data_IF_737258789573
#
_entry.id   IF_737258789573
#
_cell.length_a   1.000
_cell.length_b   1.000
_cell.length_c   1.000
_cell.angle_alpha   90.00
_cell.angle_beta   90.00
_cell.angle_gamma   90.00
#
_symmetry.space_group_name_H-M   'P 1'
#
loop_
_entity.id
_entity.type
_entity.pdbx_description
1 polymer ?
#
# COMPACT_ATOMS: atom_id res chain seq x y z
N UNK A 1 62.23 -35.84 -8.90
CA UNK A 1 61.73 -34.22 -8.78
C UNK A 1 60.38 -34.25 -8.58
N UNK A 2 60.40 -33.72 -7.53
CA UNK A 2 58.43 -33.61 -7.44
C UNK A 2 58.59 -32.08 -7.25
N UNK A 3 57.30 -31.84 -8.41
CA UNK A 3 56.55 -30.49 -8.59
C UNK A 3 56.03 -30.24 -7.44
N UNK A 4 55.60 -29.38 -6.47
CA UNK A 4 55.05 -28.78 -5.36
C UNK A 4 54.32 -27.97 -6.71
N UNK A 5 52.50 -27.79 -6.69
CA UNK A 5 51.87 -27.35 -7.25
C UNK A 5 51.09 -25.95 -5.81
N UNK A 6 51.57 -24.66 -6.12
CA UNK A 6 51.30 -24.00 -4.98
C UNK A 6 49.73 -23.57 -6.05
N UNK A 7 48.38 -23.94 -4.91
CA UNK A 7 47.36 -23.56 -4.84
C UNK A 7 47.01 -21.90 -4.18
N UNK A 8 47.12 -21.26 -4.96
CA UNK A 8 47.17 -19.99 -4.28
C UNK A 8 44.97 -19.87 -4.26
N UNK A 9 44.89 -20.20 -3.15
CA UNK A 9 43.58 -19.61 -2.57
C UNK A 9 43.24 -17.99 -2.62
N UNK A 10 42.48 -17.45 -3.83
CA UNK A 10 42.34 -15.85 -3.38
C UNK A 10 40.86 -15.93 -3.13
N UNK A 11 41.06 -15.76 -1.33
CA UNK A 11 40.11 -15.15 -0.73
C UNK A 11 39.22 -13.65 -0.98
N UNK A 12 38.19 -14.91 -1.81
CA UNK A 12 37.33 -13.64 -2.37
C UNK A 12 36.33 -12.59 -1.11
N UNK A 13 37.10 -11.87 -0.19
CA UNK A 13 36.36 -11.03 0.77
C UNK A 13 35.31 -10.55 0.35
N UNK A 14 34.06 -11.03 -0.02
CA UNK A 14 32.88 -9.94 -0.25
C UNK A 14 32.77 -9.09 0.63
N UNK A 15 32.49 -8.01 0.83
CA UNK A 15 32.36 -6.67 1.95
C UNK A 15 30.72 -7.17 1.63
N UNK A 16 30.17 -7.49 2.67
CA UNK A 16 28.97 -7.24 3.19
C UNK A 16 28.55 -5.70 2.94
N UNK A 17 27.51 -5.09 2.38
CA UNK A 17 26.91 -4.34 2.82
C UNK A 17 26.49 -3.70 3.68
N UNK A 18 26.95 -2.53 3.95
CA UNK A 18 26.62 -2.11 5.42
C UNK A 18 25.24 -2.17 5.62
N UNK A 19 24.27 -1.37 6.46
CA UNK A 19 23.02 -1.35 6.90
C UNK A 19 22.51 -0.28 6.26
N UNK A 20 23.23 0.82 6.39
CA UNK A 20 23.58 2.15 5.72
C UNK A 20 23.52 2.21 4.09
N UNK A 21 23.76 1.68 3.57
CA UNK A 21 24.32 1.39 2.40
C UNK A 21 22.68 0.68 1.63
N UNK A 22 22.33 -0.56 2.63
CA UNK A 22 21.06 -1.02 2.47
C UNK A 22 19.81 0.20 2.49
N UNK A 23 19.49 0.78 3.42
CA UNK A 23 18.63 2.02 3.60
C UNK A 23 18.52 2.73 2.46
N UNK A 24 19.95 3.27 1.89
CA UNK A 24 20.35 4.46 0.64
C UNK A 24 19.37 3.84 -0.33
N UNK A 25 19.59 2.10 -0.62
CA UNK A 25 18.82 1.54 -1.33
C UNK A 25 17.44 2.01 -1.57
N UNK A 26 16.84 1.79 -0.63
CA UNK A 26 15.12 1.92 -0.72
C UNK A 26 15.08 3.42 -0.41
N UNK A 27 15.73 4.45 -0.20
CA UNK A 27 15.48 5.57 -0.57
C UNK A 27 15.79 5.91 -2.04
N UNK A 28 16.57 5.40 -2.71
CA UNK A 28 16.81 5.32 -4.52
C UNK A 28 15.53 4.44 -4.86
N UNK A 29 15.04 3.50 -4.35
CA UNK A 29 14.13 2.96 -5.17
C UNK A 29 12.69 4.31 -4.67
N UNK A 30 12.52 4.82 -3.72
CA UNK A 30 11.27 5.87 -3.46
C UNK A 30 11.66 6.75 -4.65
N UNK A 31 12.92 7.37 -4.79
CA UNK A 31 13.26 8.55 -5.90
C UNK A 31 12.74 8.21 -7.28
N UNK A 32 12.80 6.50 -7.54
CA UNK A 32 13.02 6.00 -8.60
C UNK A 32 11.42 6.07 -9.48
N UNK A 33 10.90 5.54 -8.12
CA UNK A 33 9.62 5.17 -8.25
C UNK A 33 8.47 6.61 -9.06
N UNK A 34 9.07 7.85 -8.17
CA UNK A 34 8.39 9.02 -8.39
C UNK A 34 8.83 9.34 -9.47
N UNK A 35 10.03 9.75 -10.11
CA UNK A 35 10.75 10.47 -11.74
C UNK A 35 10.93 9.62 -12.36
N UNK A 36 11.13 8.14 -12.28
CA UNK A 36 11.24 7.17 -14.00
C UNK A 36 10.32 7.65 -14.27
N UNK A 37 10.21 7.77 -15.36
CA UNK A 37 8.79 7.32 -16.70
C UNK A 37 8.74 5.76 -17.30
N UNK A 38 7.62 4.99 -16.79
CA UNK A 38 7.84 3.58 -17.58
C UNK A 38 6.42 3.34 -17.81
N UNK A 39 6.22 1.88 -18.26
CA UNK A 39 5.22 1.16 -18.62
C UNK A 39 5.23 -0.01 -18.47
N UNK A 40 4.09 -0.63 -18.00
CA UNK A 40 4.60 -2.42 -18.07
C UNK A 40 2.65 -3.08 -17.75
N UNK A 41 3.06 -4.36 -17.16
CA UNK A 41 2.19 -5.04 -16.86
C UNK A 41 1.97 -5.44 -15.27
N UNK A 42 0.95 -5.13 -14.32
CA UNK A 42 1.76 -5.79 -12.91
C UNK A 42 0.58 -7.37 -12.74
N UNK A 43 1.57 -8.05 -12.31
CA UNK A 43 0.56 -8.92 -11.77
C UNK A 43 0.49 -9.01 -10.52
N UNK A 44 -0.86 -8.93 -9.78
CA UNK A 44 -1.00 -9.21 -8.50
C UNK A 44 -1.95 -10.66 -8.10
N UNK A 45 -1.30 -11.28 -7.29
CA UNK A 45 -1.51 -12.35 -6.77
C UNK A 45 -2.03 -12.36 -5.11
N UNK A 46 -3.53 -13.06 -4.60
CA UNK A 46 -3.86 -12.41 -4.06
C UNK A 46 -3.67 -13.87 -2.90
N UNK A 47 -4.06 -14.31 -1.56
CA UNK A 47 -4.22 -15.17 -0.78
C UNK A 47 -4.75 -16.79 -1.24
N UNK A 48 -5.72 -16.23 -1.90
CA UNK A 48 -6.39 -17.82 -2.95
C UNK A 48 -5.77 -18.42 -3.95
N UNK A 49 -4.22 -17.24 -4.32
CA UNK A 49 -3.94 -17.13 -5.35
C UNK A 49 -4.44 -17.15 -7.31
N UNK A 50 -5.30 -16.26 -7.07
CA UNK A 50 -6.37 -15.94 -7.88
C UNK A 50 -5.47 -14.55 -8.52
N UNK A 51 -5.02 -14.56 -10.09
CA UNK A 51 -4.39 -13.46 -10.34
C UNK A 51 -5.49 -12.73 -10.84
N UNK A 52 -4.73 -11.14 -11.10
CA UNK A 52 -5.08 -10.20 -11.44
C UNK A 52 -3.92 -9.60 -12.33
N UNK A 53 -4.10 -9.39 -13.78
CA UNK A 53 -3.30 -8.46 -14.15
C UNK A 53 -3.70 -6.72 -14.83
N UNK A 54 -2.87 -5.73 -14.68
CA UNK A 54 -3.17 -4.46 -14.76
C UNK A 54 -2.23 -4.03 -15.69
N UNK A 55 -2.08 -2.99 -16.23
CA UNK A 55 -1.62 -2.22 -17.55
C UNK A 55 -1.56 -0.84 -16.77
N UNK A 56 0.01 -0.60 -16.35
CA UNK A 56 0.77 0.55 -15.42
C UNK A 56 1.01 1.71 -16.72
N UNK A 57 0.68 2.73 -16.55
CA UNK A 57 1.61 4.01 -17.54
C UNK A 57 2.18 4.90 -16.26
N UNK A 58 3.29 4.96 -15.91
CA UNK A 58 3.46 6.19 -15.17
C UNK A 58 4.56 7.27 -15.89
N UNK A 59 4.41 8.55 -15.62
CA UNK A 59 5.07 9.76 -16.23
C UNK A 59 5.05 10.08 -14.96
N UNK A 60 6.29 11.13 -15.04
CA UNK A 60 6.66 12.10 -14.10
C UNK A 60 6.93 13.73 -15.61
N UNK A 61 6.19 14.37 -15.28
CA UNK A 61 6.43 15.63 -16.53
C UNK A 61 6.53 16.87 -15.47
N UNK A 62 7.65 17.73 -15.84
CA UNK A 62 7.87 18.81 -15.03
C UNK A 62 7.43 18.79 -13.50
N UNK A 63 7.92 17.31 -12.70
CA UNK A 63 8.09 17.37 -11.50
C UNK A 63 6.79 16.80 -11.00
N UNK A 64 5.36 16.85 -11.39
CA UNK A 64 4.09 16.56 -11.53
C UNK A 64 4.08 15.00 -11.88
N UNK A 65 3.31 14.45 -10.91
CA UNK A 65 3.38 12.62 -11.27
C UNK A 65 2.04 12.28 -11.88
N UNK A 66 2.28 11.16 -12.93
CA UNK A 66 1.32 11.13 -13.67
C UNK A 66 1.08 9.66 -13.67
N UNK A 67 -0.13 9.03 -13.10
CA UNK A 67 -0.04 7.37 -13.21
C UNK A 67 -1.76 6.84 -13.75
N UNK A 68 -1.35 6.07 -14.55
CA UNK A 68 -2.89 5.12 -15.20
C UNK A 68 -2.66 4.07 -15.06
N UNK A 69 -3.91 3.36 -14.16
CA UNK A 69 -3.56 1.99 -14.05
C UNK A 69 -5.17 1.55 -14.93
N UNK A 70 -5.25 0.18 -15.30
CA UNK A 70 -6.25 0.00 -16.25
C UNK A 70 -6.12 -1.87 -16.12
N UNK A 71 -7.39 -2.16 -15.46
CA UNK A 71 -7.09 -3.68 -15.26
C UNK A 71 -7.57 -4.07 -17.02
N UNK A 72 -6.94 -5.44 -16.71
CA UNK A 72 -6.38 -6.29 -18.34
C UNK A 72 -7.67 -7.50 -18.07
N UNK A 73 -8.23 -7.61 -17.22
CA UNK A 73 -8.90 -8.82 -16.88
C UNK A 73 -10.40 -8.39 -16.24
N UNK A 74 -11.38 -9.00 -16.66
CA UNK A 74 -12.60 -8.99 -16.16
C UNK A 74 -13.20 -7.48 -16.09
N UNK A 75 -14.16 -7.06 -15.16
CA UNK A 75 -14.85 -5.97 -15.57
C UNK A 75 -13.91 -4.53 -15.86
N UNK A 76 -14.26 -3.94 -16.63
CA UNK A 76 -13.08 -2.78 -16.49
C UNK A 76 -12.89 -1.56 -15.76
N UNK A 77 -11.71 -1.06 -15.13
CA UNK A 77 -11.51 -0.60 -13.96
C UNK A 77 -10.30 0.55 -14.92
N UNK A 78 -10.38 1.47 -14.33
CA UNK A 78 -9.61 2.53 -14.53
C UNK A 78 -9.25 3.37 -12.94
N UNK A 79 -8.02 3.63 -13.19
CA UNK A 79 -7.68 4.52 -12.13
C UNK A 79 -6.72 5.34 -12.35
N UNK A 80 -6.63 6.84 -12.82
CA UNK A 80 -6.27 8.29 -12.87
C UNK A 80 -5.44 8.56 -11.55
N UNK A 81 -4.51 8.53 -11.43
CA UNK A 81 -3.62 9.52 -10.40
C UNK A 81 -2.86 10.53 -10.87
N UNK A 82 -2.46 12.02 -10.16
CA UNK A 82 -1.81 12.93 -10.43
C UNK A 82 -1.30 13.19 -9.21
N UNK A 83 -0.19 13.25 -8.97
CA UNK A 83 0.27 13.77 -7.70
C UNK A 83 -0.50 12.59 -6.63
N UNK A 84 -1.13 12.79 -5.98
CA UNK A 84 -1.24 11.72 -4.80
C UNK A 84 -2.86 11.37 -5.09
N UNK A 85 -3.49 12.68 -5.64
CA UNK A 85 -4.87 12.37 -5.45
C UNK A 85 -5.45 11.51 -6.65
N UNK A 86 -6.28 10.52 -6.53
CA UNK A 86 -6.81 9.15 -7.66
C UNK A 86 -7.93 9.36 -7.68
N UNK A 87 -8.84 9.43 -9.36
CA UNK A 87 -9.57 9.01 -9.37
C UNK A 87 -9.85 7.57 -9.92
N UNK A 88 -11.01 6.61 -9.22
CA UNK A 88 -11.14 5.41 -9.78
C UNK A 88 -12.69 5.48 -10.75
N UNK A 89 -12.53 5.38 -11.41
CA UNK A 89 -13.78 4.71 -12.64
C UNK A 89 -14.22 3.05 -12.78
N UNK A 90 -14.84 2.79 -11.92
CA UNK A 90 -15.36 1.60 -11.74
C UNK A 90 -16.61 1.40 -12.47
N UNK A 91 -16.58 0.34 -13.79
CA UNK A 91 -17.20 0.32 -14.66
C UNK A 91 -18.31 -0.98 -14.20
N UNK A 92 -19.67 -0.49 -13.63
CA UNK A 92 -20.99 -0.86 -13.33
C UNK A 92 -21.68 -1.58 -15.06
N UNK A 93 -22.40 -2.51 -14.81
CA UNK A 93 -23.28 -2.85 -16.16
C UNK A 93 -24.04 -1.85 -16.33
N UNK A 94 -24.48 -0.85 -16.43
CA UNK A 94 -25.02 0.35 -16.59
C UNK A 94 -24.86 1.81 -16.60
N UNK A 95 -23.89 1.95 -15.28
CA UNK A 95 -23.01 2.89 -14.63
C UNK A 95 -21.63 3.16 -14.57
N UNK A 96 -21.04 4.23 -14.57
CA UNK A 96 -19.52 4.54 -13.87
C UNK A 96 -19.91 5.01 -12.45
N UNK A 97 -19.24 4.25 -11.62
CA UNK A 97 -19.13 4.91 -10.23
C UNK A 97 -17.96 5.47 -10.42
N UNK A 98 -17.45 6.89 -10.02
CA UNK A 98 -16.59 7.94 -10.13
C UNK A 98 -15.94 8.20 -8.37
N UNK A 99 -14.99 7.73 -8.19
CA UNK A 99 -14.63 7.31 -7.01
C UNK A 99 -13.28 8.31 -6.36
N UNK A 100 -13.25 9.27 -5.66
CA UNK A 100 -11.77 9.72 -5.87
C UNK A 100 -11.25 9.79 -4.01
N UNK A 101 -10.01 9.63 -4.39
CA UNK A 101 -9.09 9.26 -3.11
C UNK A 101 -8.03 10.41 -2.96
N UNK A 102 -7.97 10.61 -1.84
CA UNK A 102 -6.36 11.36 -1.17
C UNK A 102 -5.37 10.83 -0.63
N UNK A 103 -4.08 11.40 -0.82
CA UNK A 103 -2.92 10.66 -0.70
C UNK A 103 -2.68 9.45 -0.99
N UNK A 104 -2.95 8.85 -2.01
CA UNK A 104 -2.82 7.28 -1.86
C UNK A 104 -1.53 6.96 -2.77
N UNK A 105 -0.88 6.15 -2.25
CA UNK A 105 0.36 5.95 -2.56
C UNK A 105 0.05 3.80 -3.18
N UNK A 106 0.68 3.65 -4.52
CA UNK A 106 1.02 2.25 -5.08
C UNK A 106 1.75 2.07 -5.30
N UNK A 107 1.93 0.53 -5.58
CA UNK A 107 3.14 -0.26 -5.93
C UNK A 107 3.27 0.76 -7.57
N UNK A 108 4.37 0.86 -7.90
CA UNK A 108 6.07 0.53 -7.34
C UNK A 108 6.24 1.66 -6.26
N UNK A 109 5.43 3.09 -6.18
CA UNK A 109 5.86 4.29 -5.39
C UNK A 109 4.89 4.13 -3.82
N UNK A 110 5.55 3.22 -3.54
CA UNK A 110 5.27 2.65 -1.54
C UNK A 110 5.82 3.06 -0.45
N UNK A 111 7.02 3.47 -1.21
CA UNK A 111 7.74 4.04 0.02
C UNK A 111 7.85 5.61 0.61
N UNK A 112 8.35 5.78 1.63
CA UNK A 112 8.16 7.47 1.95
C UNK A 112 9.30 7.96 1.20
N UNK A 113 9.69 9.33 0.96
CA UNK A 113 10.99 9.69 0.79
C UNK A 113 12.09 10.28 1.76
N UNK A 114 11.23 10.25 2.88
CA UNK A 114 12.44 10.36 4.04
C UNK A 114 12.30 8.48 4.58
N UNK A 115 13.39 7.12 4.83
CA UNK A 115 13.20 6.19 5.23
C UNK A 115 13.62 6.16 7.16
N UNK A 116 13.79 7.44 7.67
CA UNK A 116 14.16 7.42 8.86
C UNK A 116 13.15 6.82 9.79
N UNK A 117 11.58 6.64 9.85
CA UNK A 117 10.48 6.06 10.75
C UNK A 117 10.71 4.54 9.96
N UNK A 118 11.05 4.34 8.88
CA UNK A 118 11.03 3.04 8.52
C UNK A 118 12.36 2.49 9.64
N UNK A 119 13.65 2.65 9.36
CA UNK A 119 14.62 2.47 10.18
C UNK A 119 14.39 2.09 11.84
N UNK A 120 13.18 2.76 12.35
CA UNK A 120 13.07 2.89 13.41
C UNK A 120 12.14 1.47 13.64
N UNK A 121 11.42 0.69 12.63
CA UNK A 121 10.34 -0.04 13.27
C UNK A 121 10.70 -1.35 12.07
N UNK A 122 11.39 -1.29 11.04
CA UNK A 122 11.92 -2.34 10.57
C UNK A 122 13.73 -2.74 10.29
N UNK A 123 14.17 -3.58 10.14
CA UNK A 123 15.75 -3.99 10.52
C UNK A 123 15.41 -4.23 8.74
N UNK A 124 16.54 -4.01 7.95
CA UNK A 124 16.53 -4.44 6.19
C UNK A 124 17.83 -5.33 6.25
N UNK A 125 17.77 -6.71 5.37
CA UNK A 125 18.55 -7.66 4.79
C UNK A 125 18.98 -7.33 3.18
N UNK A 126 20.14 -7.74 2.74
CA UNK A 126 20.21 -7.99 1.51
C UNK A 126 19.68 -9.62 1.60
N UNK A 127 19.03 -10.10 0.67
CA UNK A 127 18.49 -11.21 0.01
C UNK A 127 18.69 -11.96 -1.06
N UNK A 128 20.13 -11.48 -1.83
CA UNK A 128 20.92 -11.38 -2.80
C UNK A 128 20.51 -11.14 -4.28
N UNK A 129 21.30 -12.15 -5.16
CA UNK A 129 20.78 -11.20 -6.41
C UNK A 129 19.57 -12.07 -7.12
N UNK A 130 18.54 -11.87 -8.13
CA UNK A 130 17.37 -11.92 -8.64
C UNK A 130 17.14 -11.69 -9.80
N UNK A 131 16.18 -12.43 -10.20
CA UNK A 131 15.27 -11.77 -11.91
C UNK A 131 14.14 -11.19 -12.32
N UNK A 132 13.52 -10.59 -12.54
CA UNK A 132 12.29 -9.73 -12.05
C UNK A 132 12.09 -8.98 -13.47
N UNK A 133 10.79 -9.51 -14.08
CA UNK A 133 10.54 -9.18 -15.48
C UNK A 133 11.56 -9.07 -16.52
N UNK A 134 12.55 -9.86 -17.07
CA UNK A 134 13.90 -10.19 -17.36
C UNK A 134 14.94 -9.21 -17.02
N UNK A 135 14.88 -8.36 -16.25
CA UNK A 135 15.83 -7.13 -15.11
C UNK A 135 16.59 -8.22 -13.97
N UNK A 136 17.79 -7.78 -14.06
CA UNK A 136 18.75 -8.09 -12.99
C UNK A 136 18.37 -7.44 -12.01
N UNK A 137 18.23 -7.77 -10.64
CA UNK A 137 17.36 -6.93 -9.76
C UNK A 137 17.95 -7.82 -8.36
N UNK A 138 18.14 -7.39 -7.04
CA UNK A 138 18.24 -7.39 -5.76
C UNK A 138 17.20 -7.67 -4.86
N UNK A 139 16.92 -8.49 -4.02
CA UNK A 139 16.38 -8.49 -3.08
C UNK A 139 16.58 -8.20 -1.69
N UNK A 140 15.40 -7.16 -1.10
CA UNK A 140 15.70 -6.97 -0.07
C UNK A 140 14.78 -7.36 1.07
N UNK A 141 15.13 -7.56 2.32
CA UNK A 141 14.22 -7.92 3.29
C UNK A 141 14.04 -6.82 4.87
N UNK A 142 13.06 -6.42 4.85
CA UNK A 142 12.46 -5.17 6.00
C UNK A 142 11.39 -6.17 6.73
N UNK A 143 12.14 -7.07 7.76
CA UNK A 143 11.74 -8.02 9.00
C UNK A 143 11.29 -6.45 9.95
N UNK A 144 10.21 -6.78 10.71
CA UNK A 144 9.52 -5.68 11.49
C UNK A 144 10.31 -5.96 12.76
N UNK A 145 10.91 -5.01 13.81
CA UNK A 145 11.44 -5.12 14.95
C UNK A 145 10.28 -5.45 16.40
N UNK A 146 9.28 -5.95 15.56
CA UNK A 146 7.90 -5.93 17.15
C UNK A 146 6.93 -6.81 15.91
N UNK A 147 5.80 -7.38 16.89
CA UNK A 147 5.00 -7.96 16.23
C UNK A 147 3.64 -7.04 15.82
N UNK A 148 3.92 -6.07 15.66
CA UNK A 148 2.70 -5.52 15.15
C UNK A 148 2.86 -5.07 13.32
N UNK A 149 3.34 -5.80 12.81
CA UNK A 149 3.98 -5.31 11.66
C UNK A 149 4.37 -6.55 10.87
N UNK A 150 3.77 -6.71 9.16
CA UNK A 150 4.17 -7.86 8.21
C UNK A 150 5.84 -7.68 7.70
N UNK A 151 6.26 -8.81 7.08
CA UNK A 151 7.51 -8.80 6.92
C UNK A 151 7.54 -8.39 5.42
N UNK A 152 8.43 -7.79 4.84
CA UNK A 152 8.76 -6.73 3.13
C UNK A 152 9.37 -7.43 2.81
N UNK A 153 9.42 -8.37 1.31
CA UNK A 153 10.45 -9.01 0.66
C UNK A 153 10.11 -7.97 -0.75
N UNK A 154 10.85 -6.90 -0.94
CA UNK A 154 11.17 -6.51 -2.05
C UNK A 154 12.23 -6.39 -2.93
N UNK A 155 12.04 -6.19 -4.24
CA UNK A 155 13.05 -6.73 -5.60
C UNK A 155 12.99 -5.19 -6.13
N UNK A 156 14.43 -4.86 -6.15
CA UNK A 156 14.57 -3.70 -6.93
C UNK A 156 15.54 -3.72 -8.05
N UNK A 157 15.33 -3.74 -9.18
CA UNK A 157 15.90 -3.25 -10.25
C UNK A 157 17.44 -2.82 -10.30
N UNK A 158 18.60 -3.31 -10.43
CA UNK A 158 20.12 -3.09 -10.55
C UNK A 158 20.33 -2.02 -11.02
N UNK A 159 19.89 -1.22 -12.10
CA UNK A 159 19.83 0.04 -13.05
C UNK A 159 19.40 0.80 -12.66
N UNK A 160 18.53 1.34 -12.23
CA UNK A 160 17.48 1.90 -11.57
C UNK A 160 16.81 2.34 -10.51
N UNK A 161 17.10 1.14 -10.10
CA UNK A 161 16.48 0.85 -8.35
C UNK A 161 14.80 1.01 -8.04
N UNK A 162 14.22 0.94 -9.52
CA UNK A 162 12.87 0.70 -9.47
C UNK A 162 12.23 -0.49 -8.55
N UNK A 163 11.35 -0.55 -7.74
CA UNK A 163 10.67 -1.62 -7.51
C UNK A 163 10.16 -2.44 -8.35
N UNK A 164 10.46 -3.72 -8.64
CA UNK A 164 9.93 -4.62 -9.60
C UNK A 164 8.90 -5.93 -9.19
N UNK A 165 9.17 -6.21 -7.84
CA UNK A 165 8.46 -7.07 -7.28
C UNK A 165 8.56 -6.39 -5.68
N UNK A 166 6.83 -6.96 -5.21
CA UNK A 166 6.58 -6.84 -3.60
C UNK A 166 5.84 -7.74 -3.35
N UNK A 167 7.00 -8.52 -1.67
CA UNK A 167 5.67 -9.56 -1.49
C UNK A 167 5.68 -9.14 0.20
N UNK A 168 4.42 -9.29 0.77
CA UNK A 168 4.06 -8.81 2.11
C UNK A 168 3.75 -10.76 2.57
N UNK A 169 4.35 -10.91 3.74
CA UNK A 169 4.52 -12.08 4.42
C UNK A 169 4.29 -11.60 5.40
N UNK A 170 3.26 -12.67 6.19
CA UNK A 170 2.99 -12.68 7.83
C UNK A 170 3.87 -13.87 8.92
N UNK A 171 3.41 -13.65 10.20
CA UNK A 171 3.95 -14.21 11.04
C UNK A 171 3.93 -15.18 10.79
N UNK A 172 3.33 -16.21 10.42
CA UNK A 172 3.67 -17.63 9.54
C UNK A 172 4.10 -17.80 8.36
N UNK A 173 4.73 -17.18 7.71
CA UNK A 173 5.53 -17.14 7.01
C UNK A 173 4.23 -17.56 5.46
N UNK A 174 3.29 -17.01 5.60
CA UNK A 174 1.96 -17.10 4.83
C UNK A 174 2.65 -15.93 3.48
N UNK A 175 2.59 -16.21 2.38
CA UNK A 175 2.62 -14.54 1.89
C UNK A 175 0.77 -13.88 1.31
N UNK A 176 0.95 -12.94 1.33
CA UNK A 176 -0.79 -12.48 1.79
C UNK A 176 -0.93 -11.98 0.48
N UNK A 177 0.50 -10.98 0.10
CA UNK A 177 0.17 -9.92 -1.17
C UNK A 177 1.34 -10.37 -1.91
N UNK A 178 1.27 -10.66 -3.24
CA UNK A 178 2.03 -10.93 -4.23
C UNK A 178 2.04 -9.37 -5.11
N UNK A 179 2.97 -8.79 -5.83
CA UNK A 179 2.39 -7.73 -6.91
C UNK A 179 4.19 -8.08 -7.66
N UNK A 180 4.21 -7.78 -9.24
CA UNK A 180 5.18 -8.08 -9.50
C UNK A 180 4.79 -7.41 -11.01
N UNK A 181 6.39 -6.67 -11.69
CA UNK A 181 5.98 -6.55 -13.26
C UNK A 181 6.03 -7.90 -13.72
N UNK A 182 5.17 -8.03 -14.96
CA UNK A 182 5.34 -9.21 -15.81
C UNK A 182 6.37 -8.75 -17.21
N UNK A 183 6.40 -7.74 -17.47
CA UNK A 183 7.16 -6.78 -18.40
C UNK A 183 6.98 -5.12 -17.49
N UNK A 184 8.26 -4.55 -17.85
CA UNK A 184 8.75 -3.53 -18.05
C UNK A 184 9.39 -2.40 -19.13
N UNK A 185 8.89 -1.56 -19.30
CA UNK A 185 9.53 -0.61 -20.43
C UNK A 185 10.21 0.89 -19.94
N UNK A 186 11.32 1.70 -19.95
CA UNK A 186 11.33 3.17 -19.61
C UNK A 186 11.13 4.15 -21.17
N UNK A 187 9.91 4.76 -20.55
CA UNK A 187 9.83 5.48 -21.59
C UNK A 187 10.35 6.28 -21.89
N UNK A 188 11.18 7.35 -23.25
CA UNK A 188 12.08 8.09 -23.34
C UNK A 188 11.40 9.65 -23.52
N UNK A 189 9.86 9.65 -23.28
CA UNK A 189 9.43 10.90 -23.61
C UNK A 189 8.10 10.87 -22.11
N UNK A 190 7.84 12.40 -21.82
CA UNK A 190 7.50 12.96 -20.81
C UNK A 190 5.68 13.21 -21.48
N UNK A 191 5.30 12.75 -22.71
CA UNK A 191 3.68 12.60 -23.03
C UNK A 191 2.58 12.38 -22.35
N UNK A 192 1.88 13.17 -21.68
CA UNK A 192 0.64 13.05 -20.72
C UNK A 192 -0.60 12.94 -21.24
N UNK A 193 -0.74 13.09 -22.82
CA UNK A 193 -1.79 13.02 -23.56
C UNK A 193 -2.96 11.79 -23.78
N UNK A 194 -2.03 10.58 -22.93
CA UNK A 194 -2.57 9.50 -22.22
C UNK A 194 -3.58 9.48 -21.23
N UNK A 195 -3.57 11.14 -20.33
CA UNK A 195 -3.91 11.03 -18.89
C UNK A 195 -5.25 11.34 -19.08
N UNK A 196 -6.15 10.58 -19.34
CA UNK A 196 -7.47 10.76 -19.36
C UNK A 196 -8.29 9.83 -19.59
N UNK A 197 -9.43 9.49 -18.86
CA UNK A 197 -10.70 8.85 -19.29
C UNK A 197 -11.19 8.44 -20.60
N UNK A 198 -11.35 7.26 -20.74
CA UNK A 198 -11.83 7.07 -22.08
C UNK A 198 -13.07 6.43 -21.51
N UNK A 199 -14.09 7.13 -21.67
CA UNK A 199 -15.76 6.95 -20.57
C UNK A 199 -16.41 6.49 -21.85
N UNK A 200 -17.33 5.90 -21.88
CA UNK A 200 -18.42 5.35 -22.78
C UNK A 200 -19.59 6.49 -22.68
N UNK A 201 -20.10 7.37 -23.57
CA UNK A 201 -20.85 8.11 -23.38
C UNK A 201 -22.02 8.25 -23.14
N UNK A 202 -22.68 6.58 -23.50
CA UNK A 202 -23.76 6.27 -23.35
C UNK A 202 -24.34 5.56 -22.11
N UNK A 203 -23.47 5.76 -21.06
CA UNK A 203 -23.36 5.23 -19.71
C UNK A 203 -23.51 6.39 -18.40
N UNK A 204 -24.53 5.95 -17.38
CA UNK A 204 -24.79 7.35 -16.59
C UNK A 204 -23.78 7.05 -15.56
N UNK A 205 -23.15 8.65 -14.86
CA UNK A 205 -22.09 8.62 -14.72
C UNK A 205 -22.59 8.73 -12.68
N UNK A 206 -21.89 8.10 -12.20
CA UNK A 206 -22.30 8.64 -10.55
C UNK A 206 -21.26 8.41 -9.91
N UNK A 207 -20.99 9.99 -9.74
CA UNK A 207 -19.97 11.24 -8.65
C UNK A 207 -20.43 10.71 -7.31
N UNK A 208 -19.46 9.59 -6.84
CA UNK A 208 -19.83 9.39 -5.67
C UNK A 208 -18.86 10.49 -4.79
N UNK A 209 -19.25 11.54 -4.35
CA UNK A 209 -18.24 12.68 -3.73
C UNK A 209 -18.46 12.10 -2.11
N UNK A 210 -17.58 11.94 -1.23
CA UNK A 210 -17.53 11.48 -0.14
C UNK A 210 -17.60 12.36 0.62
N UNK A 211 -18.87 13.60 1.20
CA UNK A 211 -19.21 14.30 1.53
C UNK A 211 -18.57 14.88 2.96
N UNK A 212 -17.32 15.26 2.66
CA UNK A 212 -16.33 15.57 4.08
C UNK A 212 -17.20 16.49 4.82
N UNK A 213 -17.53 16.14 6.00
CA UNK A 213 -18.48 17.21 6.76
C UNK A 213 -16.57 17.81 7.32
N UNK A 214 -17.27 19.35 7.51
CA UNK A 214 -16.01 19.74 8.09
C UNK A 214 -15.56 19.83 9.22
N UNK A 215 -14.02 20.01 9.11
CA UNK A 215 -13.35 19.50 10.53
C UNK A 215 -14.09 19.98 11.84
N UNK A 216 -14.72 21.18 11.86
CA UNK A 216 -16.41 21.39 12.96
C UNK A 216 -16.46 19.66 14.06
N UNK A 217 -16.74 18.81 13.29
CA UNK A 217 -17.30 17.83 14.43
C UNK A 217 -16.61 17.20 14.65
N UNK A 218 -16.95 17.64 16.01
CA UNK A 218 -16.15 17.08 17.38
C UNK A 218 -15.87 15.66 17.70
N UNK A 219 -14.49 15.49 17.87
CA UNK A 219 -14.21 14.57 18.54
C UNK A 219 -14.14 13.68 19.52
N UNK A 220 -15.59 12.85 19.41
CA UNK A 220 -16.34 12.38 20.93
C UNK A 220 -15.06 10.75 21.29
N UNK A 221 -13.96 10.92 21.00
CA UNK A 221 -13.44 9.42 21.24
C UNK A 221 -11.89 9.28 21.11
N UNK A 222 -11.30 8.70 21.52
CA UNK A 222 -9.50 9.08 21.56
C UNK A 222 -9.06 7.32 21.68
N UNK A 223 -7.92 7.24 21.13
CA UNK A 223 -7.23 5.80 21.64
C UNK A 223 -5.90 6.50 22.21
N UNK A 224 -6.18 5.55 23.14
CA UNK A 224 -4.92 5.72 24.34
C UNK A 224 -3.89 5.29 24.01
N UNK A 225 -3.23 3.94 23.12
CA UNK A 225 -2.53 2.98 23.03
C UNK A 225 -2.21 2.92 21.76
N UNK A 226 -1.33 3.42 20.98
CA UNK A 226 -1.04 3.25 19.54
C UNK A 226 0.19 2.20 19.72
N UNK A 227 0.51 1.38 18.61
CA UNK A 227 1.08 0.39 18.69
C UNK A 227 2.45 1.48 18.33
N UNK A 228 3.32 0.72 18.54
CA UNK A 228 5.06 1.84 18.88
C UNK A 228 5.04 1.88 17.18
N UNK A 229 5.34 3.69 16.58
CA UNK A 229 5.88 3.43 15.84
C UNK A 229 4.71 4.04 14.45
N UNK A 230 3.73 3.72 14.82
CA UNK A 230 1.95 4.43 14.19
C UNK A 230 2.09 5.48 14.59
N UNK A 231 1.46 6.38 14.06
CA UNK A 231 1.69 7.65 14.22
C UNK A 231 -0.11 7.93 12.89
N UNK A 232 -0.42 8.87 13.76
CA UNK A 232 -2.14 9.32 12.89
C UNK A 232 -1.86 10.17 11.73
N UNK A 233 -1.65 9.86 10.59
CA UNK A 233 -1.71 10.77 9.42
C UNK A 233 -2.78 11.71 8.66
N UNK A 234 -4.32 11.11 9.50
CA UNK A 234 -5.51 11.97 8.62
C UNK A 234 -6.91 11.08 9.67
N UNK A 235 -7.57 12.42 9.94
CA UNK A 235 -8.99 12.48 9.96
C UNK A 235 -9.45 12.91 9.61
N UNK A 236 -11.29 12.23 9.69
CA UNK A 236 -12.22 12.93 8.82
C UNK A 236 -13.42 12.34 9.17
N UNK A 237 -14.53 12.99 9.12
CA UNK A 237 -16.10 12.46 9.51
C UNK A 237 -16.64 12.69 8.18
N UNK A 238 -18.09 11.77 7.98
CA UNK A 238 -17.84 11.91 6.89
C UNK A 238 -19.28 11.11 6.94
N UNK A 239 -20.75 11.32 5.86
CA UNK A 239 -22.12 10.27 6.00
C UNK A 239 -21.71 9.71 5.23
N UNK A 240 -21.83 8.13 5.19
CA UNK A 240 -22.00 7.31 4.06
C UNK A 240 -23.55 6.70 3.64
N UNK A 241 -23.09 6.69 2.39
CA UNK A 241 -24.34 6.08 1.82
C UNK A 241 -25.04 4.86 2.49
N UNK A 242 -26.13 4.59 3.22
CA UNK A 242 -27.32 3.45 3.73
C UNK A 242 -26.65 3.62 5.34
N UNK A 243 -25.72 4.94 5.94
CA UNK A 243 -25.67 4.98 7.22
C UNK A 243 -26.43 6.37 7.45
N UNK A 244 -27.50 6.50 8.35
CA UNK A 244 -27.85 7.86 9.18
C UNK A 244 -27.53 8.37 9.80
N UNK A 245 -26.13 8.15 9.77
CA UNK A 245 -24.90 8.57 10.83
C UNK A 245 -24.03 9.25 10.25
N UNK A 246 -23.00 10.10 11.41
CA UNK A 246 -21.45 10.51 10.39
C UNK A 246 -20.47 9.07 11.26
N UNK A 247 -20.14 8.88 10.13
CA UNK A 247 -18.84 8.09 10.67
C UNK A 247 -17.64 8.49 10.93
N UNK A 248 -16.59 8.52 11.61
CA UNK A 248 -15.16 8.91 11.90
C UNK A 248 -14.44 7.93 11.39
N UNK A 249 -13.38 8.48 10.66
CA UNK A 249 -12.13 7.49 10.35
C UNK A 249 -11.41 8.21 10.43
N UNK A 250 -9.93 7.58 11.15
CA UNK A 250 -8.94 7.79 11.71
C UNK A 250 -8.10 6.62 10.61
N UNK A 251 -6.87 7.76 10.02
CA UNK A 251 -5.99 6.90 9.45
C UNK A 251 -4.34 6.58 10.32
N UNK A 252 -4.29 5.77 10.62
CA UNK A 252 -2.79 5.21 10.93
C UNK A 252 -1.57 4.87 10.08
N UNK A 253 -0.27 5.12 10.35
CA UNK A 253 1.01 5.07 9.62
C UNK A 253 1.81 4.47 10.22
N UNK A 254 3.01 3.77 9.64
CA UNK A 254 4.07 3.70 10.33
C UNK A 254 5.43 4.16 9.09
N UNK A 255 4.75 4.59 7.96
CA UNK A 255 5.39 4.68 6.84
C UNK A 255 5.36 3.97 5.51
N UNK A 256 4.97 2.95 5.88
CA UNK A 256 4.45 1.54 4.97
C UNK A 256 3.36 0.94 4.93
N UNK A 257 3.06 0.53 6.30
CA UNK A 257 1.47 0.62 6.55
C UNK A 257 0.81 1.35 6.36
N UNK A 258 -0.88 0.66 6.68
CA UNK A 258 -1.62 1.99 7.03
C UNK A 258 -2.73 1.12 7.81
N UNK A 259 -3.64 1.79 8.89
CA UNK A 259 -4.75 1.34 9.21
C UNK A 259 -5.52 2.21 9.54
N UNK A 260 -6.99 2.17 8.66
CA UNK A 260 -7.52 2.72 8.86
C UNK A 260 -8.73 2.27 10.05
N UNK A 261 -9.16 3.25 11.34
CA UNK A 261 -9.80 3.02 12.30
C UNK A 261 -11.60 3.81 12.12
N UNK A 262 -12.72 2.97 11.87
CA UNK A 262 -14.07 3.22 11.21
C UNK A 262 -14.81 3.62 12.72
N UNK A 263 -15.16 4.51 13.24
CA UNK A 263 -16.38 5.04 14.24
C UNK A 263 -17.60 5.38 13.97
N UNK A 264 -18.70 4.37 14.39
CA UNK A 264 -20.31 5.26 13.92
C UNK A 264 -20.83 4.86 14.68
N UNK A 265 -22.08 5.23 15.14
CA UNK A 265 -23.26 5.09 16.28
C UNK A 265 -23.73 3.97 15.45
N UNK A 266 -24.64 2.62 16.08
CA UNK A 266 -25.12 1.30 15.86
C UNK A 266 -26.76 2.21 15.65
N UNK A 267 -27.36 2.38 14.66
CA UNK A 267 -29.36 2.26 14.60
C UNK A 267 -29.28 1.18 15.81
N UNK A 268 -30.69 1.56 16.43
CA UNK A 268 -31.41 0.44 17.55
C UNK A 268 -32.25 -0.52 16.57
N UNK A 269 -32.20 -0.64 15.48
CA UNK A 269 -32.61 -1.49 14.42
C UNK A 269 -31.81 -2.44 13.55
N UNK A 270 -30.34 -2.01 13.81
CA UNK A 270 -29.11 -2.91 13.28
C UNK A 270 -28.49 -3.72 14.24
N UNK A 271 -28.06 -4.63 13.43
CA UNK A 271 -27.25 -5.51 14.38
C UNK A 271 -25.65 -5.01 14.27
N UNK A 272 -25.54 -5.04 15.46
CA UNK A 272 -23.62 -4.89 15.06
C UNK A 272 -23.12 -6.04 14.84
N UNK A 273 -21.75 -5.70 14.34
CA UNK A 273 -20.83 -6.30 13.72
C UNK A 273 -19.63 -6.58 14.41
N UNK A 274 -19.56 -7.60 14.98
CA UNK A 274 -18.00 -8.52 15.57
C UNK A 274 -17.46 -9.62 15.27
N UNK A 275 -16.28 -9.58 15.80
CA UNK A 275 -15.00 -10.77 15.41
C UNK A 275 -13.94 -10.00 14.02
N UNK A 276 -13.18 -10.70 14.02
CA UNK A 276 -12.28 -10.65 12.77
C UNK A 276 -12.29 -11.49 11.97
N UNK A 277 -11.93 -10.88 10.18
CA UNK A 277 -12.29 -11.44 9.20
C UNK A 277 -11.11 -11.14 8.34
N UNK A 278 -10.64 -11.76 7.49
CA UNK A 278 -9.64 -10.94 6.20
C UNK A 278 -10.80 -10.79 4.90
N UNK A 279 -10.07 -9.83 4.17
CA UNK A 279 -10.30 -9.45 2.67
C UNK A 279 -9.45 -8.38 1.84
N UNK A 280 -8.61 -9.83 1.17
CA UNK A 280 -7.77 -9.87 0.13
C UNK A 280 -6.57 -9.60 1.14
N UNK A 281 -5.54 -8.64 0.96
CA UNK A 281 -4.11 -8.46 1.84
C UNK A 281 -4.52 -7.91 3.06
N UNK A 282 -6.08 -7.43 2.98
CA UNK A 282 -6.08 -6.52 4.58
C UNK A 282 -7.23 -7.38 5.31
N UNK A 283 -6.23 -7.12 6.77
CA UNK A 283 -7.36 -7.77 8.05
C UNK A 283 -8.27 -6.90 8.48
N UNK A 284 -9.56 -7.33 8.88
CA UNK A 284 -10.35 -6.52 9.43
C UNK A 284 -10.54 -6.93 10.79
N UNK A 285 -10.98 -5.86 12.03
CA UNK A 285 -11.21 -6.80 12.84
C UNK A 285 -12.79 -5.26 13.59
N UNK A 286 -13.20 -5.37 14.09
CA UNK A 286 -14.69 -4.95 14.38
C UNK A 286 -15.12 -5.18 16.01
N UNK A 287 -15.46 -4.51 16.79
CA UNK A 287 -16.50 -4.68 18.16
C UNK A 287 -17.44 -3.42 18.28
N UNK A 288 -18.32 -3.76 19.63
CA UNK A 288 -19.35 -3.06 19.86
C UNK A 288 -19.00 -2.40 20.72
N UNK A 289 -18.98 -1.77 21.04
CA UNK A 289 -18.78 -0.90 22.81
C UNK A 289 -19.63 0.77 22.53
N UNK A 290 -20.06 0.33 24.00
CA UNK A 290 -21.49 1.50 24.19
C UNK A 290 -22.12 2.37 23.01
N UNK A 291 -22.65 1.60 22.25
CA UNK A 291 -23.84 2.01 21.11
C UNK A 291 -22.58 2.11 20.07
N UNK A 292 -21.97 2.00 19.78
CA UNK A 292 -20.86 2.68 18.56
C UNK A 292 -20.04 1.53 17.89
N UNK A 293 -20.22 1.19 16.35
CA UNK A 293 -19.51 0.15 15.75
C UNK A 293 -18.02 0.80 15.96
N UNK A 294 -17.10 -0.02 16.26
CA UNK A 294 -15.51 0.32 16.09
C UNK A 294 -14.93 -0.58 15.09
N UNK A 295 -14.38 -0.43 13.78
CA UNK A 295 -13.49 -1.43 12.86
C UNK A 295 -12.30 -0.63 12.74
N UNK A 296 -11.70 -1.65 12.74
CA UNK A 296 -10.24 -1.10 12.13
C UNK A 296 -9.82 -2.78 10.94
N UNK A 297 -9.37 -1.92 9.83
CA UNK A 297 -8.99 -2.30 8.54
C UNK A 297 -7.38 -1.96 8.10
N UNK A 298 -6.58 -3.17 8.10
CA UNK A 298 -5.57 -2.87 7.35
C UNK A 298 -4.64 -3.77 6.98
N UNK A 299 -3.36 -3.41 6.69
CA UNK A 299 -2.30 -5.04 5.71
C UNK A 299 -1.66 -5.41 7.03
N UNK A 300 -1.51 -5.31 8.23
CA UNK A 300 -1.29 -6.06 9.39
C UNK A 300 -1.77 -6.62 10.24
N UNK A 301 -0.79 -7.65 11.15
CA UNK A 301 -1.41 -8.34 11.95
C UNK A 301 -2.49 -8.20 12.67
N UNK A 302 -3.60 -8.89 12.86
CA UNK A 302 -4.96 -9.12 13.10
C UNK A 302 -4.86 -8.91 14.75
N UNK A 303 -3.89 -8.78 15.81
CA UNK A 303 -3.65 -8.26 17.16
C UNK A 303 -3.39 -6.66 17.09
N UNK A 304 -2.65 -6.77 15.97
CA UNK A 304 -2.32 -4.78 16.06
C UNK A 304 -3.76 -3.98 15.64
N UNK A 305 -4.52 -4.68 14.98
CA UNK A 305 -5.82 -4.25 14.40
C UNK A 305 -7.23 -4.46 16.14
N UNK A 306 -6.56 -5.87 16.83
CA UNK A 306 -7.87 -6.12 18.07
C UNK A 306 -7.28 -5.03 18.88
N UNK A 307 -6.15 -4.82 19.36
CA UNK A 307 -5.51 -3.97 20.09
C UNK A 307 -5.95 -2.65 19.98
N UNK A 308 -5.83 -2.04 18.73
CA UNK A 308 -6.21 -0.46 18.56
C UNK A 308 -7.77 -0.32 18.69
N UNK A 309 -8.85 -1.25 18.36
CA UNK A 309 -9.76 -1.40 18.74
C UNK A 309 -10.48 -1.66 20.18
N UNK A 310 -9.41 -2.11 21.05
CA UNK A 310 -9.92 -2.10 22.35
C UNK A 310 -8.91 -1.03 23.14
N UNK A 311 -8.53 -0.27 22.49
CA UNK A 311 -7.70 0.67 23.08
C UNK A 311 -8.39 2.14 23.01
N UNK A 312 -9.63 1.89 21.94
CA UNK A 312 -10.42 3.10 21.93
C UNK A 312 -11.69 3.48 23.05
N UNK A 313 -11.39 4.83 23.66
CA UNK A 313 -12.02 5.76 24.68
C UNK A 313 -12.99 6.34 23.94
N UNK A 314 -14.33 6.07 24.51
CA UNK A 314 -15.50 7.25 23.95
C UNK A 314 -15.58 8.23 24.83
N UNK A 315 -15.53 9.14 24.91
CA UNK A 315 -15.68 10.38 25.89
C UNK A 315 -17.38 10.21 26.19
N UNK A 316 -17.95 10.63 26.95
CA UNK A 316 -18.93 10.67 27.27
C UNK A 316 -19.35 12.22 27.22
N UNK A 317 -20.90 12.34 26.72
CA UNK A 317 -21.37 14.01 26.42
C UNK A 317 -21.34 14.36 27.55
#
# INVERSE_FOLDING_TARGET
>A
MLRFLFLLFVSFSGMAASESDLWEKIKQASLASQNLCYSGILNTVDEKQDISSTRMIHVNHKNEEFLKIEKIDGAPNLLLMHQTDAVLYDNDHDKILIKRKKNARLFPNIFPTSVEKLKENYSIFDGGPFRVANRPSTMFVLSPKDQYRFNYHLWLDDESSLPLKLMVIDNNQKIIENISFANLEFLSNEDVSWFRPNLDPQKKYIINEENQLSQSVRKFWSIEQLPQGFEEMSYSAKRYSGLNAIAHQIVFTDGLSFISVFIHPVPKNQKPQTGSTRMGSNNIHAQYKQGYQIMAVGAVPMTTLSSLTDNVKLSNE
#
